data_IF_416952074661
#
_entry.id   IF_416952074661
#
_cell.length_a   1.000
_cell.length_b   1.000
_cell.length_c   1.000
_cell.angle_alpha   90.00
_cell.angle_beta   90.00
_cell.angle_gamma   90.00
#
_symmetry.space_group_name_H-M   'P 1'
#
loop_
_entity.id
_entity.type
_entity.pdbx_description
1 polymer ?
#
# COMPACT_ATOMS: atom_id res chain seq x y z
N UNK A 1 -10.32 -16.33 -13.71
CA UNK A 1 -11.34 -15.71 -12.93
C UNK A 1 -9.75 -14.77 -12.48
N UNK A 2 -9.93 -13.79 -12.02
CA UNK A 2 -9.29 -12.98 -11.34
C UNK A 2 -9.40 -12.43 -9.98
N UNK A 3 -8.16 -12.92 -9.06
CA UNK A 3 -8.71 -12.29 -7.58
C UNK A 3 -8.12 -11.12 -6.86
N UNK A 4 -8.23 -10.12 -6.74
CA UNK A 4 -8.55 -8.73 -6.35
C UNK A 4 -7.78 -8.97 -4.98
N UNK A 5 -6.74 -8.21 -4.46
CA UNK A 5 -6.23 -7.80 -3.30
C UNK A 5 -6.04 -6.52 -3.14
N UNK A 6 -7.00 -5.57 -2.49
CA UNK A 6 -6.95 -4.31 -2.20
C UNK A 6 -6.11 -3.89 -1.17
N UNK A 7 -4.60 -3.53 -1.15
CA UNK A 7 -4.00 -3.27 -0.38
C UNK A 7 -4.29 -2.47 0.95
N UNK A 8 -4.86 -1.30 0.88
CA UNK A 8 -5.02 -0.37 1.47
C UNK A 8 -6.41 -0.72 2.66
N UNK A 9 -7.26 -1.72 2.62
CA UNK A 9 -8.18 -1.98 3.33
C UNK A 9 -7.47 -3.21 4.34
N UNK A 10 -6.57 -4.22 3.88
CA UNK A 10 -5.86 -4.91 4.37
C UNK A 10 -5.25 -3.77 5.68
N UNK A 11 -4.33 -2.81 5.40
CA UNK A 11 -3.79 -1.85 6.54
C UNK A 11 -4.77 -1.22 7.30
N UNK A 12 -5.81 -1.33 6.92
CA UNK A 12 -6.95 -0.04 7.62
C UNK A 12 -7.55 -0.86 8.68
N UNK A 13 -7.62 -2.46 8.17
CA UNK A 13 -8.05 -3.51 9.40
C UNK A 13 -7.53 -3.79 10.45
N UNK A 14 -6.53 -4.35 10.02
CA UNK A 14 -5.16 -4.56 11.25
C UNK A 14 -4.96 -3.16 12.23
N UNK A 15 -5.40 -1.79 11.64
CA UNK A 15 -4.57 -0.72 12.88
C UNK A 15 -5.65 -0.82 13.84
N UNK A 16 -7.09 -0.95 13.70
CA UNK A 16 -8.08 -0.55 14.60
C UNK A 16 -8.36 -2.18 15.60
N UNK A 17 -7.99 -3.78 14.62
CA UNK A 17 -8.29 -4.69 15.29
C UNK A 17 -7.47 -5.61 16.34
N UNK A 18 -7.21 -4.91 17.75
CA UNK A 18 -6.31 -5.92 18.33
C UNK A 18 -7.68 -6.70 19.10
N UNK A 19 -9.04 -6.97 18.91
CA UNK A 19 -9.74 -6.85 19.75
C UNK A 19 -10.82 -7.63 18.06
N UNK A 20 -10.77 -9.07 18.68
CA UNK A 20 -12.02 -9.95 18.32
C UNK A 20 -13.12 -9.86 17.14
N UNK A 21 -12.72 -11.23 16.36
CA UNK A 21 -13.90 -12.15 15.27
C UNK A 21 -14.15 -12.18 14.10
N UNK A 22 -14.19 -13.57 13.68
CA UNK A 22 -14.04 -13.99 12.28
C UNK A 22 -15.56 -14.03 11.38
N UNK A 23 -15.20 -13.48 10.16
CA UNK A 23 -16.73 -13.71 9.39
C UNK A 23 -16.06 -14.66 8.16
N UNK A 24 -17.15 -15.43 7.90
CA UNK A 24 -16.96 -16.67 7.12
C UNK A 24 -16.41 -16.68 5.23
N UNK A 25 -16.51 -15.52 5.15
CA UNK A 25 -16.01 -15.56 3.64
C UNK A 25 -14.78 -14.79 3.41
N UNK A 26 -14.06 -14.62 4.46
CA UNK A 26 -12.88 -14.06 4.22
C UNK A 26 -11.51 -15.45 4.36
N UNK A 27 -11.85 -16.38 4.37
CA UNK A 27 -10.80 -17.66 4.93
C UNK A 27 -10.17 -18.25 4.06
N UNK A 28 -9.87 -17.47 3.08
CA UNK A 28 -8.66 -18.16 1.75
C UNK A 28 -7.31 -17.36 2.45
N UNK A 29 -7.53 -15.81 2.54
CA UNK A 29 -6.52 -15.70 3.20
C UNK A 29 -5.80 -15.42 4.25
N UNK A 30 -4.91 -16.70 4.10
CA UNK A 30 -4.00 -16.89 5.99
C UNK A 30 -2.88 -16.05 5.68
N UNK A 31 -3.31 -14.73 5.62
CA UNK A 31 -1.71 -14.07 5.64
C UNK A 31 -1.08 -14.00 7.03
N UNK A 32 -0.12 -14.32 7.24
CA UNK A 32 0.83 -14.27 7.76
C UNK A 32 1.42 -13.54 8.47
N UNK A 33 0.99 -12.43 9.33
CA UNK A 33 1.78 -10.82 9.60
C UNK A 33 2.88 -11.15 10.64
N UNK A 34 3.93 -10.80 10.13
CA UNK A 34 4.86 -10.73 11.27
C UNK A 34 5.74 -9.44 11.55
N UNK A 35 4.82 -9.10 12.33
CA UNK A 35 5.25 -7.81 13.45
C UNK A 35 6.97 -8.21 13.69
N UNK A 36 7.67 -7.30 13.25
CA UNK A 36 8.52 -7.59 13.59
C UNK A 36 8.87 -7.15 15.33
N UNK A 37 9.60 -8.02 16.38
CA UNK A 37 9.78 -7.49 17.61
C UNK A 37 10.56 -5.90 17.68
N UNK A 38 9.65 -5.55 18.75
CA UNK A 38 10.71 -3.95 18.95
C UNK A 38 11.57 -4.19 19.84
N UNK A 39 12.99 -4.00 19.69
CA UNK A 39 14.03 -4.15 20.71
C UNK A 39 13.65 -2.89 21.46
N UNK A 40 13.22 -3.07 22.38
CA UNK A 40 13.37 -1.81 23.61
C UNK A 40 14.85 -1.40 24.42
N UNK A 41 15.30 -0.36 23.98
CA UNK A 41 16.62 0.06 24.71
C UNK A 41 15.99 0.93 25.74
N UNK A 42 16.36 0.88 26.94
CA UNK A 42 16.09 1.36 28.01
C UNK A 42 16.81 2.83 28.09
N UNK A 43 15.62 3.67 28.47
CA UNK A 43 15.59 4.89 28.77
C UNK A 43 16.76 5.47 29.56
N UNK A 44 17.72 6.70 29.39
CA UNK A 44 18.23 8.10 30.01
C UNK A 44 17.70 9.35 30.31
N UNK A 45 17.17 9.66 31.18
CA UNK A 45 16.36 11.10 30.52
C UNK A 45 17.47 12.31 30.50
N UNK A 46 17.13 13.19 29.96
CA UNK A 46 17.40 14.80 30.09
C UNK A 46 17.32 15.34 28.01
N UNK A 47 16.88 16.14 28.26
CA UNK A 47 16.79 17.64 27.38
C UNK A 47 15.26 17.03 25.84
N UNK A 48 14.61 17.64 25.94
CA UNK A 48 13.34 17.56 25.28
C UNK A 48 14.08 18.59 23.84
N UNK A 49 14.33 17.96 22.68
CA UNK A 49 14.14 18.25 21.53
C UNK A 49 13.85 16.65 20.47
N UNK A 50 12.90 15.53 21.23
CA UNK A 50 12.77 14.52 20.96
C UNK A 50 11.74 14.18 19.99
N UNK A 51 11.74 14.69 18.98
CA UNK A 51 10.65 14.71 18.38
C UNK A 51 10.30 13.20 17.65
N UNK A 52 10.04 11.97 18.49
CA UNK A 52 9.96 10.87 18.72
C UNK A 52 9.95 10.63 16.98
N UNK A 53 10.84 10.35 16.01
CA UNK A 53 10.25 9.72 14.98
C UNK A 53 9.72 8.21 15.21
N UNK A 54 8.34 7.99 15.35
CA UNK A 54 7.55 6.92 15.45
C UNK A 54 8.01 6.22 13.88
N UNK A 55 8.90 5.47 14.34
CA UNK A 55 8.81 3.80 12.99
C UNK A 55 7.98 3.71 12.42
N UNK A 56 7.06 4.28 11.23
CA UNK A 56 5.51 3.76 11.08
C UNK A 56 5.87 2.31 10.81
N UNK A 57 5.71 1.80 11.10
CA UNK A 57 5.60 -0.29 11.22
C UNK A 57 5.27 -0.60 9.57
N UNK A 58 6.16 -0.61 8.53
CA UNK A 58 5.95 -0.49 7.36
C UNK A 58 5.02 -2.02 7.09
N UNK A 59 3.75 -2.31 6.99
CA UNK A 59 3.19 -3.15 6.79
C UNK A 59 2.91 -4.23 5.74
N UNK A 60 3.92 -5.24 5.63
CA UNK A 60 4.15 -6.13 4.93
C UNK A 60 2.80 -7.42 4.39
N UNK A 61 2.38 -7.79 3.33
CA UNK A 61 1.70 -8.73 2.88
C UNK A 61 2.61 -9.70 2.45
N UNK A 62 2.73 -11.32 3.17
CA UNK A 62 3.58 -12.28 2.31
C UNK A 62 2.04 -13.72 1.56
N UNK A 63 2.67 -13.29 0.02
CA UNK A 63 1.41 -14.28 -0.77
C UNK A 63 2.55 -15.95 -1.19
N UNK A 64 2.10 -16.78 -0.86
CA UNK A 64 2.73 -18.69 -0.81
C UNK A 64 2.37 -19.18 -1.93
N UNK A 65 3.13 -19.45 -2.58
CA UNK A 65 3.27 -20.61 -3.47
C UNK A 65 2.82 -21.72 -3.02
N UNK A 66 2.80 -22.28 -2.30
CA UNK A 66 1.97 -23.66 -1.87
C UNK A 66 0.33 -23.18 -1.26
N UNK A 67 -0.13 -22.07 -0.84
CA UNK A 67 -0.96 -21.79 -1.07
C UNK A 67 -2.00 -21.58 -2.24
N UNK A 68 -1.25 -20.82 -2.76
CA UNK A 68 -1.72 -20.86 -4.54
C UNK A 68 -1.83 -22.05 -4.90
N UNK A 69 -0.84 -23.35 -4.71
CA UNK A 69 -1.13 -24.73 -6.10
C UNK A 69 -2.09 -24.51 -4.85
N UNK A 70 -2.30 -25.07 -3.67
CA UNK A 70 -3.12 -25.40 -3.05
C UNK A 70 -5.34 -24.62 -2.98
N UNK A 71 -5.08 -23.69 -3.22
CA UNK A 71 -6.18 -23.22 -3.64
C UNK A 71 -6.30 -22.70 -4.97
N UNK A 72 -5.77 -22.90 -5.74
CA UNK A 72 -6.24 -22.64 -7.62
C UNK A 72 -5.76 -20.95 -8.02
N UNK A 73 -5.22 -20.60 -6.60
CA UNK A 73 -5.64 -18.55 -6.67
C UNK A 73 -4.06 -18.25 -7.04
N UNK A 74 -3.96 -17.50 -7.72
CA UNK A 74 -2.58 -16.52 -7.95
C UNK A 74 -1.63 -17.52 -8.87
N UNK A 75 -2.51 -18.52 -9.51
CA UNK A 75 -1.98 -19.32 -10.53
C UNK A 75 -2.09 -18.73 -11.50
N UNK A 76 -1.53 -19.20 -13.33
CA UNK A 76 -1.69 -18.81 -14.61
C UNK A 76 -2.71 -17.98 -15.11
N UNK A 77 -4.56 -19.09 -14.60
CA UNK A 77 -5.61 -18.77 -15.07
C UNK A 77 -6.11 -18.05 -14.11
N UNK A 78 -5.96 -17.95 -12.97
CA UNK A 78 -6.70 -17.58 -11.94
C UNK A 78 -5.41 -16.58 -10.89
N UNK A 79 -4.40 -15.34 -11.73
CA UNK A 79 -3.54 -14.54 -11.32
C UNK A 79 -3.88 -13.71 -9.72
N UNK A 80 -3.57 -13.47 -9.45
CA UNK A 80 -3.44 -12.30 -8.28
C UNK A 80 -3.18 -10.72 -8.78
N UNK A 81 -4.28 -10.35 -8.59
CA UNK A 81 -4.29 -8.46 -8.94
C UNK A 81 -4.07 -7.79 -7.43
N UNK A 82 -3.01 -7.32 -7.64
CA UNK A 82 -2.63 -6.69 -5.96
C UNK A 82 -3.28 -5.46 -6.48
N UNK A 83 -3.57 -4.40 -6.05
CA UNK A 83 -4.32 -3.15 -6.10
C UNK A 83 -3.70 -2.13 -4.62
N UNK A 84 -3.10 -1.06 -4.60
CA UNK A 84 -2.63 0.07 -3.86
C UNK A 84 -3.66 0.94 -4.08
N UNK A 85 -3.64 2.20 -2.89
CA UNK A 85 -4.32 3.15 -3.11
C UNK A 85 -3.69 4.47 -4.66
N UNK A 86 -4.99 5.01 -4.65
CA UNK A 86 -4.27 5.90 -6.19
C UNK A 86 -2.86 6.74 -5.89
N UNK A 87 -1.96 6.51 -7.01
CA UNK A 87 -0.54 7.25 -6.76
C UNK A 87 0.75 6.51 -5.64
N UNK A 88 0.41 5.46 -5.14
CA UNK A 88 1.33 4.18 -4.34
C UNK A 88 1.50 3.64 -5.36
N UNK A 89 2.67 2.92 -4.90
CA UNK A 89 3.68 1.74 -5.84
C UNK A 89 3.71 0.53 -4.96
N UNK A 90 3.97 -0.60 -5.32
CA UNK A 90 4.01 -2.08 -4.57
C UNK A 90 5.38 -2.31 -5.38
N UNK A 91 6.03 -2.49 -4.23
CA UNK A 91 7.52 -3.26 -4.30
C UNK A 91 6.99 -4.65 -3.82
N UNK A 92 7.83 -5.04 -4.80
CA UNK A 92 7.66 -7.29 -4.38
C UNK A 92 8.83 -7.33 -4.22
N UNK A 93 9.26 -8.43 -3.51
CA UNK A 93 10.32 -9.19 -3.18
C UNK A 93 10.09 -10.56 -2.78
N UNK A 94 11.32 -11.35 -3.46
CA UNK A 94 10.91 -13.16 -3.73
C UNK A 94 11.48 -13.67 -2.46
N UNK A 95 10.88 -14.47 -1.86
CA UNK A 95 11.92 -15.45 -0.86
C UNK A 95 11.85 -16.84 -1.26
N UNK A 96 13.00 -17.45 -2.08
CA UNK A 96 13.55 -18.77 -2.34
C UNK A 96 13.81 -19.61 -1.42
N UNK A 97 13.35 -20.35 -1.26
CA UNK A 97 13.69 -21.37 -0.43
C UNK A 97 14.18 -22.84 -0.91
N UNK A 98 14.51 -22.93 -2.47
CA UNK A 98 14.73 -23.76 -3.33
C UNK A 98 16.11 -23.93 -3.20
N UNK A 99 16.83 -23.51 -2.48
CA UNK A 99 18.59 -23.11 -2.34
C UNK A 99 19.10 -24.03 -1.20
N UNK A 100 18.17 -24.63 0.01
CA UNK A 100 18.63 -25.37 1.03
C UNK A 100 18.69 -26.93 0.75
N UNK A 101 18.32 -27.33 -0.42
CA UNK A 101 18.56 -28.64 -1.06
C UNK A 101 19.78 -29.11 -1.56
N UNK A 102 20.48 -28.09 -2.05
CA UNK A 102 22.03 -28.20 -2.63
C UNK A 102 23.50 -28.17 -2.20
N UNK A 103 23.20 -28.31 -0.14
CA UNK A 103 23.98 -29.50 0.06
C UNK A 103 23.76 -30.57 -0.18
N UNK A 104 24.53 -31.02 -1.13
CA UNK A 104 24.83 -32.57 -1.54
C UNK A 104 25.44 -33.16 -0.16
N UNK A 105 24.51 -34.13 0.14
CA UNK A 105 25.29 -34.85 1.60
C UNK A 105 26.69 -34.83 1.06
N UNK A 106 27.63 -34.43 1.84
CA UNK A 106 29.16 -34.67 2.22
C UNK A 106 29.52 -36.21 1.75
N UNK A 107 30.13 -36.69 1.00
CA UNK A 107 30.43 -37.84 0.78
C UNK A 107 30.42 -38.55 1.64
N UNK A 108 29.67 -39.37 2.24
CA UNK A 108 29.86 -40.32 3.54
C UNK A 108 30.98 -40.70 3.20
N UNK A 109 32.30 -40.32 3.73
CA UNK A 109 33.75 -40.77 3.61
C UNK A 109 33.59 -41.81 3.95
N UNK A 110 33.30 -42.90 3.05
CA UNK A 110 33.46 -44.19 3.69
C UNK A 110 35.24 -44.14 3.46
N UNK A 111 35.87 -44.28 4.23
CA UNK A 111 37.03 -44.74 4.87
C UNK A 111 37.64 -45.34 4.32
N UNK A 112 38.32 -44.79 3.42
CA UNK A 112 39.80 -45.57 2.96
C UNK A 112 41.40 -44.61 3.44
N UNK A 113 41.65 -45.26 4.56
CA UNK A 113 42.93 -44.98 4.82
C UNK A 113 43.75 -44.87 3.43
N UNK A 114 44.22 -43.58 3.05
CA UNK A 114 45.85 -43.18 2.11
C UNK A 114 46.66 -42.31 2.58
N UNK A 115 47.56 -43.01 3.23
CA UNK A 115 48.71 -41.96 3.43
C UNK A 115 48.78 -40.50 2.53
N UNK A 116 48.97 -39.37 3.61
CA UNK A 116 49.84 -38.78 3.18
C UNK A 116 51.01 -38.53 2.16
N UNK A 117 50.74 -37.79 0.81
CA UNK A 117 51.80 -37.19 0.58
C UNK A 117 50.73 -35.95 -0.50
N UNK A 118 51.40 -34.74 -0.66
CA UNK A 118 51.27 -33.24 -0.64
C UNK A 118 50.46 -32.77 -2.26
N UNK A 119 49.45 -32.78 -2.02
CA UNK A 119 49.08 -31.51 -3.46
C UNK A 119 49.27 -30.68 -3.63
N UNK A 120 50.45 -30.66 -4.78
CA UNK A 120 51.05 -29.62 -5.53
C UNK A 120 49.95 -28.87 -6.33
N UNK A 121 49.48 -27.65 -6.00
CA UNK A 121 48.39 -26.88 -6.13
C UNK A 121 48.37 -26.32 -8.05
N UNK A 122 48.59 -27.68 -8.55
CA UNK A 122 48.24 -27.57 -10.53
C UNK A 122 47.10 -26.92 -10.65
N UNK A 123 48.16 -25.62 -11.26
CA UNK A 123 47.01 -24.49 -12.29
C UNK A 123 45.64 -25.00 -12.42
N UNK A 124 44.34 -24.82 -12.53
CA UNK A 124 43.41 -25.23 -12.78
C UNK A 124 43.38 -24.84 -14.26
N UNK A 125 43.16 -25.81 -15.75
CA UNK A 125 43.02 -25.25 -16.95
C UNK A 125 42.46 -24.12 -17.71
N UNK A 126 42.50 -23.96 -18.28
CA UNK A 126 41.61 -22.12 -19.06
C UNK A 126 41.20 -23.24 -20.01
N UNK A 127 40.11 -24.15 -19.42
CA UNK A 127 39.57 -25.07 -20.95
C UNK A 127 37.98 -24.83 -20.87
N UNK A 128 37.46 -24.19 -21.90
CA UNK A 128 36.49 -24.86 -22.68
C UNK A 128 35.37 -23.32 -21.71
N UNK A 129 34.83 -22.65 -22.56
CA UNK A 129 33.72 -21.86 -22.39
C UNK A 129 32.33 -22.92 -22.83
N UNK A 130 32.39 -23.36 -21.91
CA UNK A 130 30.84 -24.06 -21.55
C UNK A 130 30.25 -22.97 -21.04
N UNK A 131 29.78 -21.93 -21.72
CA UNK A 131 28.76 -20.79 -21.01
C UNK A 131 27.63 -21.88 -20.77
N UNK A 132 27.78 -22.76 -19.12
CA UNK A 132 26.41 -23.87 -18.80
C UNK A 132 24.98 -22.68 -19.08
N UNK A 133 24.57 -23.05 -20.31
CA UNK A 133 23.40 -22.23 -20.46
C UNK A 133 22.48 -22.37 -19.48
N UNK A 134 22.22 -21.70 -18.32
CA UNK A 134 21.81 -21.43 -17.24
C UNK A 134 20.26 -21.24 -17.34
N UNK A 135 19.15 -22.47 -17.20
CA UNK A 135 17.71 -22.69 -18.01
C UNK A 135 17.44 -22.19 -16.42
N UNK A 136 16.83 -20.64 -16.98
CA UNK A 136 16.08 -20.50 -15.60
C UNK A 136 15.11 -20.87 -15.30
N UNK A 137 14.43 -21.27 -13.85
CA UNK A 137 13.20 -22.16 -13.53
C UNK A 137 12.78 -20.50 -13.23
N UNK A 138 11.48 -20.56 -13.99
CA UNK A 138 10.73 -19.74 -13.98
C UNK A 138 9.87 -19.85 -12.24
N UNK A 139 9.10 -18.79 -11.50
CA UNK A 139 9.06 -18.62 -10.19
C UNK A 139 7.38 -18.22 -10.88
N UNK A 140 7.45 -16.83 -11.08
CA UNK A 140 6.02 -16.04 -11.81
C UNK A 140 6.81 -15.19 -12.57
N UNK A 141 5.43 -14.63 -13.19
CA UNK A 141 5.68 -13.35 -13.95
C UNK A 141 4.66 -12.15 -13.61
N UNK A 142 5.08 -11.24 -13.36
CA UNK A 142 4.75 -10.14 -12.68
C UNK A 142 4.14 -9.17 -14.52
N UNK A 143 3.33 -8.50 -14.27
CA UNK A 143 2.26 -7.49 -15.54
C UNK A 143 2.12 -6.41 -14.63
N UNK A 144 2.25 -5.50 -15.16
CA UNK A 144 2.24 -3.85 -15.09
C UNK A 144 0.65 -3.46 -15.57
N UNK A 145 -0.13 -2.79 -15.56
CA UNK A 145 -1.09 -2.01 -16.54
C UNK A 145 -0.26 -0.86 -17.17
N UNK A 146 0.54 -0.36 -16.54
CA UNK A 146 1.22 1.21 -17.30
C UNK A 146 1.90 0.70 -18.50
N UNK A 147 2.79 -0.53 -18.43
CA UNK A 147 3.44 -1.17 -19.31
C UNK A 147 3.10 -2.10 -19.90
N UNK A 148 2.96 -2.67 -21.25
CA UNK A 148 2.96 -3.75 -21.71
C UNK A 148 4.01 -4.87 -21.57
N UNK A 149 5.13 -4.84 -20.16
CA UNK A 149 5.76 -5.40 -20.22
C UNK A 149 5.60 -6.68 -18.87
N UNK A 150 6.20 -7.79 -19.28
CA UNK A 150 5.99 -9.22 -18.61
C UNK A 150 7.36 -9.27 -17.75
N UNK A 151 7.89 -8.90 -16.52
CA UNK A 151 9.13 -8.99 -15.90
C UNK A 151 8.58 -10.91 -15.26
N UNK A 152 9.70 -11.58 -15.64
CA UNK A 152 10.50 -13.00 -15.42
C UNK A 152 10.71 -13.37 -14.22
N UNK A 153 10.75 -13.43 -13.13
CA UNK A 153 11.02 -13.99 -11.83
C UNK A 153 11.69 -15.77 -11.92
N UNK A 154 12.84 -15.61 -11.73
CA UNK A 154 13.88 -17.25 -11.95
C UNK A 154 14.45 -17.48 -10.41
N UNK A 155 14.16 -18.54 -10.14
CA UNK A 155 14.86 -19.10 -9.33
C UNK A 155 16.49 -19.09 -9.18
N UNK A 156 17.10 -19.06 -7.75
CA UNK A 156 18.70 -19.13 -8.09
C UNK A 156 19.18 -17.60 -7.82
N UNK A 157 18.46 -16.89 -7.80
CA UNK A 157 19.15 -15.31 -7.77
C UNK A 157 19.59 -15.29 -6.59
N UNK A 158 18.94 -16.23 -4.94
CA UNK A 158 19.25 -15.79 -3.79
C UNK A 158 18.01 -15.74 -3.09
N UNK A 159 18.48 -16.05 -1.89
CA UNK A 159 17.49 -16.18 -1.29
C UNK A 159 16.27 -15.06 -0.84
N UNK A 160 17.07 -14.00 -0.96
CA UNK A 160 15.81 -12.82 -0.80
C UNK A 160 16.07 -11.68 -1.72
N UNK A 161 15.06 -11.46 -2.74
CA UNK A 161 15.37 -10.51 -4.01
C UNK A 161 14.87 -9.67 -3.81
N UNK A 162 14.60 -8.34 -4.11
CA UNK A 162 13.94 -7.39 -5.21
C UNK A 162 13.96 -7.89 -6.49
N UNK A 163 12.33 -8.11 -6.97
CA UNK A 163 12.61 -8.51 -7.67
C UNK A 163 11.54 -7.59 -8.87
N UNK A 164 10.90 -6.68 -8.46
CA UNK A 164 9.67 -5.23 -9.29
C UNK A 164 9.46 -4.56 -8.00
N UNK A 165 10.01 -2.97 -8.48
CA UNK A 165 9.16 -1.73 -7.69
C UNK A 165 8.42 -1.78 -8.95
N UNK A 166 6.81 -1.68 -8.67
CA UNK A 166 6.31 -1.27 -9.59
C UNK A 166 5.96 0.33 -10.40
N UNK A 167 5.51 0.68 -11.28
CA UNK A 167 5.72 2.31 -11.31
C UNK A 167 3.69 2.60 -11.44
N UNK A 168 3.40 1.98 -11.24
CA UNK A 168 1.24 1.67 -11.29
C UNK A 168 0.64 1.54 -9.71
N UNK A 169 -0.05 1.31 -9.14
CA UNK A 169 -1.07 0.94 -8.30
C UNK A 169 -1.51 -0.33 -8.60
N UNK A 170 -1.46 -1.02 -9.59
CA UNK A 170 -1.74 -1.95 -10.21
C UNK A 170 -0.83 -2.95 -10.52
N UNK A 171 -0.74 -4.40 -10.29
CA UNK A 171 0.10 -5.25 -10.68
C UNK A 171 -0.74 -6.53 -10.79
N UNK A 172 -0.35 -7.07 -11.23
CA UNK A 172 -0.63 -8.80 -11.92
C UNK A 172 0.33 -9.28 -11.72
N UNK A 173 -0.05 -10.64 -10.64
CA UNK A 173 0.91 -11.82 -10.11
C UNK A 173 0.59 -13.12 -10.60
N UNK A 174 1.50 -13.89 -11.00
CA UNK A 174 0.92 -15.27 -12.06
C UNK A 174 2.36 -15.78 -11.50
N UNK A 175 1.93 -16.72 -10.70
CA UNK A 175 2.72 -17.88 -10.04
C UNK A 175 2.62 -19.10 -11.10
N UNK A 176 4.13 -19.40 -11.46
CA UNK A 176 4.42 -20.63 -11.98
C UNK A 176 4.53 -21.81 -11.26
N UNK A 177 3.24 -22.49 -11.14
CA UNK A 177 3.34 -23.46 -9.77
C UNK A 177 4.27 -24.64 -10.77
N UNK A 178 4.71 -25.37 -9.52
CA UNK A 178 5.52 -26.91 -10.32
C UNK A 178 4.44 -27.79 -10.97
N UNK A 179 4.23 -27.33 -12.09
CA UNK A 179 3.44 -28.63 -13.36
C UNK A 179 4.76 -29.64 -12.68
N UNK A 180 4.19 -30.99 -12.23
CA UNK A 180 4.83 -32.09 -12.68
C UNK A 180 5.50 -31.80 -13.98
N UNK A 181 6.59 -31.77 -14.23
CA UNK A 181 6.97 -32.29 -15.89
C UNK A 181 6.30 -33.63 -15.68
N UNK A 182 5.78 -34.11 -16.14
CA UNK A 182 5.01 -35.23 -16.60
C UNK A 182 5.71 -35.48 -17.06
N UNK A 183 7.08 -36.29 -17.44
CA UNK A 183 7.76 -37.00 -18.62
C UNK A 183 6.74 -37.37 -19.88
N UNK A 184 6.24 -36.66 -20.44
CA UNK A 184 5.24 -37.29 -21.35
C UNK A 184 6.14 -37.04 -22.53
N UNK A 185 6.00 -38.48 -23.15
CA UNK A 185 6.74 -39.31 -24.32
C UNK A 185 8.28 -39.19 -24.49
N UNK A 186 8.71 -39.40 -22.96
CA UNK A 186 9.74 -41.15 -23.02
C UNK A 186 9.04 -42.17 -23.72
N UNK A 187 8.27 -42.47 -24.97
CA UNK A 187 8.43 -43.73 -25.70
C UNK A 187 9.65 -44.36 -25.75
N UNK A 188 9.73 -45.25 -25.32
CA UNK A 188 10.74 -46.27 -25.34
C UNK A 188 11.70 -46.25 -24.09
N UNK A 189 12.35 -47.47 -23.21
CA UNK A 189 12.17 -48.14 -23.04
C UNK A 189 12.36 -49.04 -22.24
N UNK A 190 10.98 -50.31 -21.97
CA UNK A 190 11.16 -51.15 -21.10
C UNK A 190 12.45 -51.88 -20.97
N UNK A 191 13.29 -51.70 -20.56
CA UNK A 191 14.19 -51.95 -20.02
C UNK A 191 13.53 -53.37 -18.99
N UNK A 192 13.61 -54.29 -19.53
CA UNK A 192 13.78 -55.64 -18.81
C UNK A 192 14.42 -55.88 -17.98
N UNK A 193 14.04 -55.40 -16.06
CA UNK A 193 14.79 -55.24 -15.18
C UNK A 193 14.78 -54.36 -14.83
N UNK A 194 14.48 -53.36 -14.95
CA UNK A 194 14.71 -51.69 -14.35
C UNK A 194 13.65 -51.07 -13.06
N UNK A 195 14.11 -51.57 -12.02
CA UNK A 195 13.75 -51.06 -11.04
C UNK A 195 13.25 -49.21 -11.06
N UNK A 196 12.24 -48.91 -10.66
CA UNK A 196 11.69 -47.87 -11.25
C UNK A 196 12.17 -47.01 -10.04
N UNK A 197 13.29 -46.11 -10.66
CA UNK A 197 13.74 -44.83 -9.70
C UNK A 197 12.75 -43.78 -9.22
N UNK A 198 12.37 -43.84 -8.01
CA UNK A 198 10.80 -42.77 -7.77
C UNK A 198 11.92 -41.22 -7.95
N UNK A 199 10.67 -40.69 -9.12
CA UNK A 199 11.03 -39.61 -9.19
C UNK A 199 10.52 -38.29 -8.35
N UNK A 200 12.07 -37.93 -7.54
CA UNK A 200 12.00 -37.11 -6.50
C UNK A 200 11.32 -35.77 -7.03
N UNK A 201 10.15 -35.65 -6.55
CA UNK A 201 9.66 -34.32 -6.51
C UNK A 201 9.90 -33.06 -6.11
N UNK A 202 11.16 -32.07 -6.83
CA UNK A 202 11.38 -30.90 -5.89
C UNK A 202 10.53 -30.01 -5.92
N UNK A 203 9.92 -29.70 -5.02
CA UNK A 203 8.78 -29.23 -4.77
C UNK A 203 9.55 -27.76 -4.28
N UNK A 204 9.47 -26.39 -5.65
CA UNK A 204 10.38 -25.63 -4.71
C UNK A 204 8.79 -24.70 -4.11
N UNK A 205 9.63 -23.82 -3.19
CA UNK A 205 8.59 -23.51 -2.44
C UNK A 205 9.07 -21.95 -2.19
N UNK A 206 8.26 -21.06 -2.36
CA UNK A 206 8.52 -19.87 -2.38
C UNK A 206 7.57 -18.44 -1.95
N UNK A 207 7.94 -17.23 -0.98
CA UNK A 207 7.36 -16.60 -0.54
C UNK A 207 7.45 -15.23 -1.65
N UNK A 208 6.25 -14.35 -1.80
CA UNK A 208 6.62 -12.98 -1.96
C UNK A 208 5.95 -12.15 -1.29
N UNK A 209 6.72 -11.70 -0.46
CA UNK A 209 6.41 -10.09 0.13
C UNK A 209 6.24 -9.08 -0.53
N UNK A 210 5.04 -8.22 -0.02
CA UNK A 210 4.32 -7.54 -0.80
C UNK A 210 4.39 -6.01 0.05
N UNK A 211 5.27 -4.69 -0.25
CA UNK A 211 4.73 -3.33 0.27
C UNK A 211 4.25 -2.39 -0.69
N UNK A 212 3.79 -1.78 0.11
CA UNK A 212 3.09 -0.55 -0.28
C UNK A 212 4.21 0.79 -0.44
N UNK A 213 4.80 1.32 -1.15
CA UNK A 213 5.54 2.60 -1.16
C UNK A 213 4.73 3.65 -1.59
N UNK A 214 4.85 5.09 -1.10
CA UNK A 214 4.15 5.90 -1.18
C UNK A 214 2.36 6.24 -0.64
N UNK A 215 2.46 7.77 -0.90
CA UNK A 215 1.05 7.93 -0.01
C UNK A 215 -0.17 7.74 -0.78
N UNK A 216 -1.42 7.11 -0.33
CA UNK A 216 -2.82 6.95 -1.04
C UNK A 216 -3.21 8.61 -1.36
N UNK A 217 -3.33 8.94 -2.31
CA UNK A 217 -4.11 9.99 -2.43
C UNK A 217 -5.78 9.78 -1.64
N UNK A 218 -5.80 10.86 -0.88
CA UNK A 218 -6.76 11.14 0.44
C UNK A 218 -8.70 11.32 -0.70
N UNK A 219 -9.31 10.48 -0.83
CA UNK A 219 -10.82 11.17 -1.41
C UNK A 219 -11.37 12.14 -0.21
N UNK A 220 -11.60 13.98 -0.45
CA UNK A 220 -12.47 14.19 -0.07
C UNK A 220 -13.21 14.48 -1.00
N UNK A 221 -14.68 15.16 0.46
CA UNK A 221 -16.08 14.98 0.11
C UNK A 221 -15.88 16.80 -0.17
N UNK A 222 -16.68 16.88 -0.98
CA UNK A 222 -17.73 17.77 -1.73
C UNK A 222 -17.44 19.33 -0.70
N UNK A 223 -17.56 20.68 -0.87
CA UNK A 223 -16.69 20.92 -2.09
C UNK A 223 -15.00 20.80 -2.27
N UNK A 224 -14.42 20.09 -1.40
CA UNK A 224 -12.84 19.91 -1.69
C UNK A 224 -12.71 19.32 -3.10
N UNK A 225 -11.54 20.11 -3.58
CA UNK A 225 -10.56 19.39 -4.12
C UNK A 225 -9.35 18.74 -4.43
N UNK A 226 -8.80 17.67 -4.67
CA UNK A 226 -7.57 17.57 -4.62
C UNK A 226 -6.62 17.00 -5.87
N UNK A 227 -5.50 17.51 -5.84
CA UNK A 227 -4.52 17.70 -7.14
C UNK A 227 -3.13 17.29 -6.85
N UNK A 228 -3.04 15.90 -7.53
CA UNK A 228 -1.46 15.23 -6.90
C UNK A 228 -0.90 15.33 -7.81
N UNK A 229 0.37 16.20 -7.70
CA UNK A 229 1.86 16.01 -8.46
C UNK A 229 3.01 15.24 -7.69
N UNK A 230 3.56 14.44 -8.48
CA UNK A 230 4.78 13.67 -7.94
C UNK A 230 4.13 13.05 -6.62
N UNK A 231 5.31 13.71 -5.15
CA UNK A 231 5.14 14.02 -3.92
C UNK A 231 4.63 14.91 -3.55
N UNK A 232 3.88 15.98 -3.98
CA UNK A 232 2.87 16.92 -3.71
C UNK A 232 1.31 16.23 -3.56
N UNK A 233 0.55 16.64 -2.82
CA UNK A 233 -0.97 16.89 -2.74
C UNK A 233 -1.52 18.42 -2.97
N UNK A 234 -2.18 18.69 -3.89
CA UNK A 234 -2.75 20.22 -3.27
C UNK A 234 -4.08 20.20 -3.22
N UNK A 235 -4.69 20.74 -1.94
CA UNK A 235 -5.84 20.35 -1.60
C UNK A 235 -6.57 21.41 -1.63
N UNK A 236 -7.76 22.28 -2.12
CA UNK A 236 -8.11 23.24 -2.82
C UNK A 236 -10.19 23.14 -2.61
N UNK A 237 -10.39 24.27 -1.43
CA UNK A 237 -11.68 24.30 -1.41
C UNK A 237 -12.41 24.83 -2.69
N UNK A 238 -13.39 24.08 -3.37
CA UNK A 238 -13.89 24.84 -4.26
C UNK A 238 -15.18 26.08 -4.22
N UNK A 239 -14.74 27.47 -4.20
CA UNK A 239 -16.16 28.41 -3.36
C UNK A 239 -16.38 28.40 -4.74
N UNK A 240 -18.07 27.68 -4.38
CA UNK A 240 -19.10 27.66 -5.06
C UNK A 240 -19.68 29.38 -6.05
N UNK A 241 -19.04 29.91 -6.58
CA UNK A 241 -18.91 31.13 -7.75
C UNK A 241 -18.71 32.38 -6.57
N UNK A 242 -17.83 32.55 -5.93
CA UNK A 242 -17.09 33.85 -6.13
C UNK A 242 -15.93 34.35 -5.22
N UNK A 243 -15.27 34.52 -6.55
CA UNK A 243 -13.93 35.05 -6.51
C UNK A 243 -13.15 35.80 -5.81
N UNK A 244 -11.88 34.81 -5.05
CA UNK A 244 -10.75 35.90 -4.65
C UNK A 244 -10.24 34.61 -3.34
N UNK A 245 -9.24 33.87 -3.97
CA UNK A 245 -8.32 33.66 -2.95
C UNK A 245 -9.21 32.06 -2.36
N UNK A 246 -8.90 31.44 -2.92
CA UNK A 246 -9.01 29.95 -2.38
C UNK A 246 -8.36 29.47 -1.57
N UNK A 247 -8.68 28.90 -0.53
CA UNK A 247 -8.06 28.31 0.86
C UNK A 247 -7.23 26.73 0.30
N UNK A 248 -5.90 26.71 0.22
CA UNK A 248 -5.65 25.62 -0.19
C UNK A 248 -4.43 25.45 0.69
N UNK A 249 -3.83 23.81 0.91
CA UNK A 249 -3.22 23.55 1.65
C UNK A 249 -2.21 22.71 0.98
N UNK A 250 -1.28 22.93 0.80
CA UNK A 250 0.06 21.43 0.13
C UNK A 250 0.40 20.69 1.09
N UNK A 251 0.69 18.92 0.70
CA UNK A 251 0.40 18.23 1.66
C UNK A 251 2.06 17.57 0.90
N UNK A 252 3.07 17.43 1.58
CA UNK A 252 4.18 16.22 0.90
C UNK A 252 4.23 14.98 1.17
N UNK A 253 4.19 13.81 0.51
CA UNK A 253 4.49 12.69 0.45
C UNK A 253 5.73 12.40 1.81
N UNK A 254 6.36 12.27 2.42
CA UNK A 254 7.25 11.85 3.10
C UNK A 254 7.29 10.19 4.23
N UNK A 255 8.03 9.53 3.92
CA UNK A 255 7.95 8.46 4.37
C UNK A 255 6.68 7.15 4.36
N UNK A 256 5.89 7.21 3.21
CA UNK A 256 4.40 7.26 3.09
C UNK A 256 3.35 7.63 3.58
N UNK A 257 3.73 8.54 4.22
CA UNK A 257 2.67 9.61 4.76
C UNK A 257 2.74 10.79 4.76
N UNK A 258 1.21 11.59 4.50
CA UNK A 258 1.12 13.03 4.40
C UNK A 258 1.36 13.93 5.38
N UNK A 259 2.56 14.37 5.21
CA UNK A 259 2.91 15.61 6.20
C UNK A 259 2.59 17.40 5.43
N UNK A 260 2.05 17.97 6.09
CA UNK A 260 1.73 19.52 5.89
C UNK A 260 0.55 20.08 6.67
N UNK A 261 0.19 21.15 6.70
CA UNK A 261 -0.69 22.29 7.05
C UNK A 261 -2.21 21.30 6.39
N UNK A 262 -2.98 21.01 7.24
CA UNK A 262 -4.69 20.90 7.04
C UNK A 262 -5.55 21.72 7.44
N UNK A 263 -6.48 21.91 6.42
CA UNK A 263 -7.35 22.67 6.61
C UNK A 263 -8.73 21.90 6.98
N UNK A 264 -9.74 22.81 6.79
CA UNK A 264 -11.34 22.68 6.93
C UNK A 264 -11.89 23.71 5.58
N UNK A 265 -12.79 23.33 4.74
CA UNK A 265 -13.54 24.03 4.31
C UNK A 265 -14.38 24.99 4.66
N UNK A 266 -15.26 24.63 6.12
CA UNK A 266 -16.07 25.13 6.74
C UNK A 266 -16.01 26.50 6.84
N UNK A 267 -15.46 27.31 6.65
CA UNK A 267 -15.21 28.77 7.04
C UNK A 267 -15.44 29.86 6.11
N UNK A 268 -16.07 29.55 4.79
CA UNK A 268 -16.56 30.12 3.95
C UNK A 268 -18.03 30.34 3.72
N UNK A 269 -18.71 29.90 4.52
CA UNK A 269 -20.25 30.74 4.48
C UNK A 269 -21.14 31.49 5.70
N UNK A 270 -20.33 32.20 6.67
CA UNK A 270 -21.04 32.89 7.44
C UNK A 270 -20.99 34.48 7.67
N UNK A 271 -19.86 34.95 6.87
CA UNK A 271 -19.62 36.43 7.40
C UNK A 271 -20.58 38.01 6.83
N UNK A 272 -21.29 37.22 6.15
CA UNK A 272 -22.07 38.44 5.30
C UNK A 272 -23.52 39.14 5.89
N UNK A 273 -23.94 38.20 7.03
CA UNK A 273 -25.00 38.26 7.92
C UNK A 273 -24.37 39.18 9.34
N UNK A 274 -23.24 38.74 9.85
CA UNK A 274 -23.03 39.77 10.90
C UNK A 274 -22.46 40.88 11.21
N UNK A 275 -21.77 41.14 9.66
CA UNK A 275 -21.53 42.92 9.81
C UNK A 275 -22.84 43.46 9.05
N UNK A 276 -23.78 43.14 8.32
CA UNK A 276 -25.28 43.59 8.46
C UNK A 276 -25.84 43.96 9.57
N UNK A 277 -26.03 42.89 10.89
CA UNK A 277 -26.45 43.30 11.69
C UNK A 277 -25.89 44.51 12.67
N UNK A 278 -24.77 44.84 12.75
CA UNK A 278 -23.92 46.38 13.33
C UNK A 278 -24.14 47.72 12.76
N UNK A 279 -24.76 47.49 11.37
CA UNK A 279 -25.38 48.58 10.34
C UNK A 279 -26.49 49.21 10.72
N UNK A 280 -27.16 48.52 11.29
CA UNK A 280 -28.62 48.93 11.54
C UNK A 280 -29.04 49.22 12.78
N UNK A 281 -28.15 49.53 13.56
CA UNK A 281 -28.85 50.39 15.13
C UNK A 281 -28.86 52.00 14.83
N UNK A 282 -28.69 52.20 14.11
CA UNK A 282 -28.90 53.79 13.60
C UNK A 282 -29.43 54.25 13.00
N UNK A 283 -29.89 53.39 11.86
CA UNK A 283 -31.37 53.80 10.48
C UNK A 283 -32.45 53.72 11.24
N UNK A 284 -32.21 52.60 12.82
CA UNK A 284 -33.59 52.15 12.75
C UNK A 284 -34.40 53.15 13.98
N UNK A 285 -33.18 53.76 14.99
CA UNK A 285 -33.45 54.68 15.52
C UNK A 285 -33.58 56.18 15.33
N UNK A 286 -33.60 56.43 13.80
CA UNK A 286 -33.72 57.71 13.77
C UNK A 286 -35.41 58.33 13.04
N UNK A 287 -36.08 56.81 12.53
CA UNK A 287 -37.24 56.45 11.80
C UNK A 287 -38.10 56.32 13.13
N UNK A 288 -37.33 55.69 14.34
CA UNK A 288 -38.67 55.14 15.53
C UNK A 288 -38.92 57.10 16.07
N UNK A 289 -37.76 57.62 16.08
CA UNK A 289 -37.91 59.09 16.42
C UNK A 289 -38.79 60.07 16.23
N UNK A 290 -38.47 60.03 14.85
CA UNK A 290 -39.07 60.73 13.71
C UNK A 290 -40.62 59.93 13.79
N UNK A 291 -41.05 59.01 13.99
CA UNK A 291 -42.68 58.58 14.23
C UNK A 291 -43.29 58.89 15.39
N UNK A 292 -42.56 58.69 16.74
CA UNK A 292 -42.73 59.21 17.94
C UNK A 292 -42.80 60.64 18.24
N UNK A 293 -42.23 61.78 17.18
CA UNK A 293 -42.16 63.31 16.68
C UNK A 293 -43.44 63.22 16.28
N UNK A 294 -43.80 62.44 15.11
CA UNK A 294 -45.15 62.93 14.54
C UNK A 294 -46.21 62.27 15.64
N UNK A 295 -46.40 61.64 16.53
CA UNK A 295 -47.24 60.94 17.31
C UNK A 295 -47.92 62.13 17.97
N UNK A 296 -46.64 62.73 18.75
CA UNK A 296 -46.79 63.51 19.85
C UNK A 296 -47.38 65.02 19.27
N UNK A 297 -47.12 65.62 18.00
CA UNK A 297 -47.44 66.66 17.29
C UNK A 297 -49.43 66.64 17.00
N UNK A 298 -49.26 64.97 16.51
CA UNK A 298 -50.90 64.66 17.02
C UNK A 298 -51.52 64.75 17.47
N UNK A 299 -50.99 64.26 18.75
CA UNK A 299 -51.91 63.89 20.16
C UNK A 299 -52.29 65.35 20.58
N UNK A 300 -51.25 66.17 20.68
CA UNK A 300 -50.69 67.54 21.26
C UNK A 300 -52.33 68.78 20.21
N UNK A 301 -52.49 68.07 18.45
CA UNK A 301 -53.81 69.24 18.16
C UNK A 301 -55.18 68.32 18.36
N UNK A 302 -54.69 67.01 18.86
CA UNK A 302 -56.17 66.65 19.32
C UNK A 302 -56.94 66.94 20.68
N UNK A 303 -55.61 66.94 21.42
CA UNK A 303 -55.88 67.33 22.85
C UNK A 303 -56.73 68.81 22.71
N UNK A 304 -55.93 69.54 22.36
CA UNK A 304 -56.41 71.07 21.66
C UNK A 304 -58.05 71.20 21.27
N UNK A 305 -57.90 70.04 20.56
CA UNK A 305 -59.49 70.40 20.06
C UNK A 305 -60.86 69.98 20.75
N UNK A 306 -60.22 69.05 21.73
CA UNK A 306 -61.05 68.95 22.93
C UNK A 306 -61.68 69.94 23.79
N UNK A 307 -60.53 70.58 24.19
CA UNK A 307 -60.72 71.71 25.23
C UNK A 307 -61.77 72.92 24.69
N UNK A 308 -61.98 72.53 23.86
CA UNK A 308 -63.18 73.69 22.48
C UNK A 308 -64.58 73.49 23.06
N UNK A 309 -64.60 72.20 22.77
CA UNK A 309 -66.05 71.27 23.08
C UNK A 309 -66.72 70.94 24.82
N UNK A 310 -65.87 71.12 25.65
CA UNK A 310 -66.28 71.08 27.23
C UNK A 310 -66.55 73.38 27.31
#
# INVERSE_FOLDING_TARGET
MRTVIHLNDYMSTHLSSSSSSSSSSSKIIQAFLTSTPRTTTTKTPLHADNAKQQRTQKIKLFLSSAISEQTGCGLSENPWVLMAGPGQRINITVIDFSQESLQLPEPMDNKRVYSSQNPTYKQMDKSRNRTSEFTCRVLANIRESSFDGISTVCSGQGKVVNVKTSTSNKVELRFHGNRVLSDGSGSGSVGAGGIAKPAVRLHSHFLFQIEVLGCATPTYPAPMTAKRIGDLLMVECNKGGASSGGTGWTLTCINDVWIGNHGNCSHASSTISEKLENLFPYATSVVTIGVIAVFMIYARRYTKKISHSI
#
